data_IF_877061028129
#
_entry.id   IF_877061028129
#
_cell.length_a   1.000
_cell.length_b   1.000
_cell.length_c   1.000
_cell.angle_alpha   90.00
_cell.angle_beta   90.00
_cell.angle_gamma   90.00
#
_symmetry.space_group_name_H-M   'P 1'
#
loop_
_entity.id
_entity.type
_entity.pdbx_description
1 polymer ?
#
# COMPACT_ATOMS: atom_id res chain seq x y z
N UNK A 1 -11.42 -5.53 -19.80
CA UNK A 1 -13.14 -5.68 -20.39
C UNK A 1 -13.40 -4.01 -19.47
N UNK A 2 -14.39 -3.62 -19.96
CA UNK A 2 -15.00 -2.30 -19.12
C UNK A 2 -15.98 -2.74 -18.38
N UNK A 3 -15.74 -2.03 -17.01
CA UNK A 3 -16.68 -3.15 -15.78
C UNK A 3 -17.97 -2.62 -16.16
N UNK A 4 -18.57 -3.60 -15.61
CA UNK A 4 -20.39 -3.28 -15.55
C UNK A 4 -21.10 -3.66 -14.63
N UNK A 5 -21.74 -2.30 -14.10
CA UNK A 5 -22.28 -2.41 -12.46
C UNK A 5 -22.90 -3.14 -12.67
N UNK A 6 -23.77 -3.78 -13.17
CA UNK A 6 -24.68 -5.06 -12.99
C UNK A 6 -23.99 -6.43 -12.35
N UNK A 7 -22.92 -6.49 -13.81
CA UNK A 7 -22.04 -8.13 -13.44
C UNK A 7 -21.18 -7.57 -11.86
N UNK A 8 -20.60 -6.00 -11.22
CA UNK A 8 -20.14 -5.68 -10.63
C UNK A 8 -21.05 -6.66 -9.13
N UNK A 9 -22.77 -5.86 -9.37
CA UNK A 9 -23.50 -6.11 -8.02
C UNK A 9 -23.65 -7.58 -7.86
N UNK A 10 -24.11 -8.22 -8.90
CA UNK A 10 -24.22 -9.71 -9.24
C UNK A 10 -23.33 -10.50 -8.32
N UNK A 11 -22.18 -10.45 -8.49
CA UNK A 11 -20.42 -10.95 -8.21
C UNK A 11 -20.82 -10.92 -7.08
N UNK A 12 -20.59 -9.75 -6.04
CA UNK A 12 -20.93 -8.84 -4.86
C UNK A 12 -21.84 -9.60 -3.73
N UNK A 13 -23.09 -9.41 -4.47
CA UNK A 13 -24.06 -10.96 -3.78
C UNK A 13 -23.77 -12.22 -3.65
N UNK A 14 -22.73 -12.95 -4.71
CA UNK A 14 -22.74 -14.42 -5.08
C UNK A 14 -21.60 -14.21 -4.34
N UNK A 15 -20.60 -13.32 -3.39
CA UNK A 15 -19.63 -13.79 -2.59
C UNK A 15 -19.60 -14.56 -1.18
N UNK A 16 -19.01 -15.85 -0.49
CA UNK A 16 -18.59 -16.57 0.26
C UNK A 16 -17.79 -15.69 0.91
N UNK A 17 -17.58 -14.99 1.84
CA UNK A 17 -16.59 -14.63 2.44
C UNK A 17 -15.87 -15.48 3.48
N UNK A 18 -14.23 -15.26 3.29
CA UNK A 18 -13.72 -16.46 3.53
C UNK A 18 -12.82 -15.34 5.08
N UNK A 19 -13.19 -16.03 6.40
CA UNK A 19 -12.96 -15.39 7.50
C UNK A 19 -12.16 -16.12 8.43
N UNK A 20 -11.82 -17.34 8.22
CA UNK A 20 -10.87 -17.96 9.08
C UNK A 20 -9.48 -17.72 8.87
N UNK A 21 -8.41 -18.37 9.99
CA UNK A 21 -6.97 -17.93 9.44
C UNK A 21 -6.25 -18.99 8.39
N UNK A 22 -5.65 -19.09 7.56
CA UNK A 22 -5.05 -19.73 6.73
C UNK A 22 -3.27 -20.51 6.95
N UNK A 23 -4.01 -21.38 7.91
CA UNK A 23 -2.66 -22.01 8.32
C UNK A 23 -2.47 -23.35 8.01
N UNK A 24 -1.28 -24.29 6.67
CA UNK A 24 -0.70 -25.38 6.42
C UNK A 24 -1.95 -25.48 5.86
N UNK A 25 -2.21 -25.05 4.82
CA UNK A 25 -3.17 -25.22 3.47
C UNK A 25 -4.54 -25.49 3.73
N UNK A 26 -4.98 -24.71 5.15
CA UNK A 26 -6.52 -24.98 5.72
C UNK A 26 -6.93 -23.72 6.29
N UNK A 27 -7.98 -23.45 6.00
CA UNK A 27 -8.83 -22.83 7.22
C UNK A 27 -9.17 -23.19 8.37
N UNK A 28 -8.74 -22.67 9.68
CA UNK A 28 -9.01 -22.43 11.01
C UNK A 28 -9.24 -21.70 11.48
N UNK A 29 -10.17 -21.69 12.80
CA UNK A 29 -10.36 -20.67 13.60
C UNK A 29 -8.99 -20.12 14.19
N UNK A 30 -9.15 -19.30 15.00
CA UNK A 30 -8.18 -18.87 16.10
C UNK A 30 -8.28 -19.74 16.82
N UNK A 31 -6.84 -19.80 17.42
CA UNK A 31 -6.69 -20.95 18.81
C UNK A 31 -7.64 -20.54 20.48
N UNK A 32 -7.72 -19.40 19.97
CA UNK A 32 -8.65 -18.53 21.36
C UNK A 32 -9.59 -18.65 20.81
N UNK A 33 -10.44 -19.25 19.81
CA UNK A 33 -11.80 -18.87 19.27
C UNK A 33 -12.75 -17.28 19.21
N UNK A 34 -11.40 -16.54 19.54
CA UNK A 34 -12.05 -14.72 19.41
C UNK A 34 -11.90 -14.83 17.69
N UNK A 35 -12.98 -13.82 17.27
CA UNK A 35 -12.69 -12.75 16.48
C UNK A 35 -13.06 -11.36 16.46
N UNK A 36 -12.94 -10.75 15.09
CA UNK A 36 -13.18 -9.42 15.29
C UNK A 36 -13.70 -9.10 14.17
N UNK A 37 -14.84 -8.00 14.39
CA UNK A 37 -16.02 -7.74 13.40
C UNK A 37 -14.83 -6.84 12.34
N UNK A 38 -15.51 -7.27 10.84
CA UNK A 38 -15.27 -6.19 9.94
C UNK A 38 -16.27 -5.51 9.10
N UNK A 39 -16.06 -4.34 9.03
CA UNK A 39 -16.93 -3.29 9.04
C UNK A 39 -16.97 -2.34 7.63
N UNK A 40 -17.77 -2.56 6.96
CA UNK A 40 -17.67 -1.66 5.20
C UNK A 40 -17.40 -0.25 5.88
N UNK A 41 -16.77 0.10 5.40
CA UNK A 41 -16.50 2.02 5.28
C UNK A 41 -18.00 2.45 4.15
N UNK A 42 -18.57 1.87 3.21
CA UNK A 42 -18.85 2.10 2.82
C UNK A 42 -20.65 2.58 2.99
N UNK A 43 -20.54 1.91 4.03
CA UNK A 43 -22.32 1.62 4.48
C UNK A 43 -22.07 1.88 6.38
N UNK A 44 -21.22 1.38 6.79
CA UNK A 44 -20.71 0.81 8.54
C UNK A 44 -21.59 0.21 8.61
N UNK A 45 -21.71 -1.05 7.68
CA UNK A 45 -22.20 -2.40 7.97
C UNK A 45 -21.48 -3.81 8.30
N UNK A 46 -21.94 -4.37 9.13
CA UNK A 46 -21.31 -5.58 9.87
C UNK A 46 -20.75 -6.52 8.24
N UNK A 47 -19.82 -6.81 7.90
CA UNK A 47 -19.57 -7.51 6.51
C UNK A 47 -19.66 -8.92 6.71
N UNK A 48 -18.56 -8.88 7.54
CA UNK A 48 -18.60 -10.65 8.64
C UNK A 48 -17.73 -10.46 10.00
N UNK A 49 -17.32 -11.89 10.53
CA UNK A 49 -16.57 -11.91 11.76
C UNK A 49 -15.56 -12.67 11.36
N UNK A 50 -14.21 -12.65 11.94
CA UNK A 50 -12.77 -12.37 11.47
C UNK A 50 -12.00 -13.41 11.89
N UNK A 51 -11.04 -14.31 12.56
CA UNK A 51 -10.86 -15.27 13.06
C UNK A 51 -9.56 -13.81 13.90
N UNK A 52 -9.88 -13.51 15.31
CA UNK A 52 -8.27 -13.03 15.82
C UNK A 52 -7.51 -13.76 16.21
N UNK A 53 -6.70 -13.64 15.23
CA UNK A 53 -5.02 -14.58 15.64
C UNK A 53 -4.22 -13.62 16.71
N UNK A 54 -3.84 -14.31 17.23
CA UNK A 54 -2.80 -13.94 18.38
C UNK A 54 -1.28 -15.16 18.19
N UNK A 55 -0.49 -14.96 19.50
CA UNK A 55 0.33 -15.61 19.57
C UNK A 55 0.61 -16.87 19.45
N UNK A 56 -0.44 -17.96 19.65
CA UNK A 56 -0.40 -19.14 19.44
C UNK A 56 -0.79 -19.19 18.19
N UNK A 57 -1.67 -18.63 17.41
CA UNK A 57 -2.03 -18.90 16.15
C UNK A 57 -0.39 -18.56 15.14
N UNK A 58 0.00 -17.49 15.45
CA UNK A 58 1.59 -17.21 14.45
C UNK A 58 2.10 -18.55 14.74
N UNK A 59 2.77 -18.93 16.13
CA UNK A 59 3.35 -19.95 16.35
C UNK A 59 3.18 -21.00 15.50
N UNK A 60 1.98 -21.50 15.65
CA UNK A 60 1.14 -22.77 14.42
C UNK A 60 1.61 -22.55 12.66
N UNK A 61 1.47 -21.30 12.77
CA UNK A 61 1.73 -21.01 10.93
C UNK A 61 3.18 -20.74 10.92
N UNK A 62 3.99 -20.30 11.93
CA UNK A 62 5.75 -20.59 12.01
C UNK A 62 5.89 -21.82 11.69
N UNK A 63 5.68 -22.86 12.65
CA UNK A 63 6.11 -24.46 12.73
C UNK A 63 5.72 -25.05 11.24
N UNK A 64 4.55 -24.78 10.88
CA UNK A 64 4.31 -25.35 9.18
C UNK A 64 4.80 -25.08 7.98
N UNK A 65 5.15 -23.35 8.68
CA UNK A 65 6.46 -22.73 7.42
C UNK A 65 7.97 -23.07 7.58
N UNK A 66 8.29 -23.32 8.60
CA UNK A 66 9.90 -24.44 9.22
C UNK A 66 9.85 -25.65 8.18
N UNK A 67 8.31 -26.39 8.76
CA UNK A 67 8.14 -27.53 8.57
C UNK A 67 8.49 -27.99 6.94
N UNK A 68 7.70 -26.99 6.54
CA UNK A 68 8.09 -26.96 4.72
C UNK A 68 8.61 -26.90 4.02
N UNK A 69 9.82 -25.62 4.78
CA UNK A 69 10.86 -25.34 4.25
C UNK A 69 12.39 -26.10 4.34
N UNK A 70 11.90 -26.23 6.06
CA UNK A 70 13.28 -27.60 5.84
C UNK A 70 12.84 -28.98 4.97
N UNK A 71 11.85 -29.51 4.88
CA UNK A 71 11.38 -30.44 4.21
C UNK A 71 11.83 -30.61 2.26
N UNK A 72 12.26 -28.93 2.30
CA UNK A 72 12.56 -28.47 0.98
C UNK A 72 11.52 -28.59 -0.22
N UNK A 73 10.25 -28.86 -0.13
CA UNK A 73 9.13 -29.16 -0.92
C UNK A 73 9.15 -28.02 -1.89
N UNK A 74 9.49 -26.75 -1.38
CA UNK A 74 9.07 -25.30 -1.88
C UNK A 74 10.62 -25.29 -2.21
N UNK A 75 11.79 -24.92 -1.19
CA UNK A 75 12.66 -23.90 -1.00
C UNK A 75 13.85 -25.10 -1.84
N UNK A 76 13.75 -25.91 -2.34
CA UNK A 76 14.87 -26.88 -2.99
C UNK A 76 13.72 -27.69 -4.30
N UNK A 77 12.79 -26.98 -4.29
CA UNK A 77 12.09 -27.55 -5.60
C UNK A 77 13.14 -26.64 -7.07
N UNK A 78 13.21 -27.09 -7.83
CA UNK A 78 13.64 -26.98 -9.26
C UNK A 78 13.08 -25.27 -9.70
N UNK A 79 13.98 -24.04 -10.44
CA UNK A 79 13.37 -23.18 -10.33
C UNK A 79 12.02 -23.17 -11.44
N UNK A 80 12.50 -23.85 -12.37
CA UNK A 80 11.96 -24.22 -13.65
C UNK A 80 10.36 -24.34 -13.21
N UNK A 81 10.09 -25.71 -11.76
CA UNK A 81 8.90 -25.90 -11.41
C UNK A 81 8.46 -24.75 -10.88
N UNK A 82 8.81 -24.14 -10.06
CA UNK A 82 8.53 -23.10 -9.23
C UNK A 82 8.05 -22.02 -9.64
N UNK A 83 8.36 -21.89 -11.15
CA UNK A 83 8.22 -20.72 -11.89
C UNK A 83 6.50 -21.18 -12.68
N UNK A 84 6.55 -22.38 -13.12
CA UNK A 84 5.37 -22.98 -13.49
C UNK A 84 4.20 -22.48 -12.73
N UNK A 85 4.85 -22.80 -10.96
CA UNK A 85 3.52 -23.30 -10.56
C UNK A 85 2.91 -21.12 -10.21
N UNK A 86 4.06 -20.42 -9.89
CA UNK A 86 3.85 -18.87 -10.07
C UNK A 86 2.97 -18.49 -11.03
N UNK A 87 3.56 -18.78 -12.75
CA UNK A 87 2.77 -18.40 -13.11
C UNK A 87 0.83 -18.97 -13.52
N UNK A 88 1.35 -20.15 -12.69
CA UNK A 88 -0.75 -20.08 -12.85
C UNK A 88 -1.33 -19.80 -11.55
N UNK A 89 -0.58 -19.03 -10.69
CA UNK A 89 -0.88 -18.82 -9.71
C UNK A 89 -1.44 -17.21 -10.26
N UNK A 90 -0.64 -16.45 -10.59
CA UNK A 90 -1.11 -15.61 -11.21
C UNK A 90 -2.23 -15.44 -12.16
N UNK A 91 -2.42 -16.65 -12.91
CA UNK A 91 -3.60 -16.60 -14.25
C UNK A 91 -4.74 -16.98 -13.14
N UNK A 92 -4.70 -17.37 -12.12
CA UNK A 92 -5.96 -17.68 -11.10
C UNK A 92 -6.30 -16.52 -10.81
N UNK A 93 -5.38 -15.58 -10.13
CA UNK A 93 -5.42 -14.72 -9.38
C UNK A 93 -6.30 -13.17 -10.48
N UNK A 94 -5.92 -13.76 -11.74
CA UNK A 94 -6.54 -12.81 -12.72
C UNK A 94 -7.50 -13.12 -13.57
N UNK A 95 -8.09 -14.32 -13.26
CA UNK A 95 -9.44 -14.75 -13.59
C UNK A 95 -10.56 -14.71 -12.42
N UNK A 96 -10.21 -14.36 -11.39
CA UNK A 96 -10.66 -13.31 -9.92
C UNK A 96 -10.71 -12.06 -9.90
N UNK A 97 -9.94 -12.03 -10.69
CA UNK A 97 -10.17 -10.41 -10.23
C UNK A 97 -11.24 -9.34 -10.17
N UNK A 98 -12.45 -9.48 -10.80
CA UNK A 98 -13.76 -9.32 -10.38
C UNK A 98 -13.72 -9.46 -8.29
N UNK A 99 -13.32 -10.53 -8.47
CA UNK A 99 -14.02 -10.52 -6.86
C UNK A 99 -12.92 -10.01 -5.97
N UNK A 100 -11.86 -10.14 -6.51
CA UNK A 100 -10.74 -10.16 -5.64
C UNK A 100 -10.80 -8.67 -5.23
N UNK A 101 -11.62 -7.66 -6.44
CA UNK A 101 -10.99 -6.40 -6.15
C UNK A 101 -12.42 -5.93 -5.60
N UNK A 102 -13.81 -6.45 -5.75
CA UNK A 102 -14.95 -6.09 -5.07
C UNK A 102 -14.65 -7.02 -3.40
N UNK A 103 -13.76 -7.72 -2.89
CA UNK A 103 -13.44 -7.85 -1.59
C UNK A 103 -12.43 -6.71 -1.07
N UNK A 104 -11.57 -5.94 -1.97
CA UNK A 104 -10.80 -4.66 -1.03
C UNK A 104 -12.00 -3.39 -1.95
N UNK A 105 -12.96 -3.37 -2.61
CA UNK A 105 -13.94 -2.15 -2.50
C UNK A 105 -14.68 -2.50 -1.19
N UNK A 106 -15.78 -3.72 -0.51
CA UNK A 106 -16.40 -3.92 0.74
C UNK A 106 -15.36 -3.65 1.55
N UNK A 107 -14.11 -4.13 2.22
CA UNK A 107 -13.27 -3.91 3.11
C UNK A 107 -12.69 -2.28 3.58
N UNK A 108 -12.25 -1.85 2.53
CA UNK A 108 -11.86 -0.64 2.86
C UNK A 108 -12.29 0.97 1.84
N UNK A 109 -13.46 0.67 0.92
CA UNK A 109 -13.94 1.54 0.61
C UNK A 109 -13.51 1.85 -1.04
N UNK A 110 -12.35 1.70 -1.67
CA UNK A 110 -12.14 1.94 -2.45
C UNK A 110 -12.94 1.41 -4.18
N UNK A 111 -12.91 2.68 -5.28
CA UNK A 111 -13.68 2.50 -6.43
C UNK A 111 -13.14 1.13 -7.26
N UNK A 112 -14.19 0.20 -7.69
CA UNK A 112 -14.18 -0.69 -8.15
C UNK A 112 -13.45 -1.03 -9.06
N UNK A 113 -12.89 0.03 -10.04
CA UNK A 113 -12.15 0.34 -11.25
C UNK A 113 -10.45 0.61 -10.74
N UNK A 114 -10.38 0.98 -9.61
CA UNK A 114 -8.95 1.42 -8.74
C UNK A 114 -8.56 -0.07 -8.25
N UNK A 115 -9.26 -0.48 -7.46
CA UNK A 115 -9.16 -2.19 -6.74
C UNK A 115 -8.95 -3.06 -8.19
N UNK A 116 -9.80 -3.28 -9.42
CA UNK A 116 -9.42 -4.01 -9.91
C UNK A 116 -8.20 -4.16 -11.07
N UNK A 117 -7.89 -2.54 -11.07
CA UNK A 117 -6.54 -2.10 -11.38
C UNK A 117 -5.20 -2.60 -10.43
N UNK A 118 -5.57 -2.65 -8.92
CA UNK A 118 -4.35 -3.15 -8.42
C UNK A 118 -4.14 -4.49 -7.98
N UNK A 119 -5.43 -5.51 -8.10
CA UNK A 119 -5.30 -6.82 -8.74
C UNK A 119 -4.68 -7.04 -9.72
N UNK A 120 -4.50 -6.24 -10.73
CA UNK A 120 -3.83 -6.25 -12.07
C UNK A 120 -2.58 -6.20 -11.80
N UNK A 121 -1.94 -5.49 -11.10
CA UNK A 121 -0.43 -5.03 -10.49
C UNK A 121 -0.02 -6.03 -9.87
N UNK A 122 -0.89 -7.16 -9.20
CA UNK A 122 -0.20 -8.00 -8.14
C UNK A 122 -0.02 -9.00 -9.44
N UNK A 123 -0.76 -9.37 -10.34
CA UNK A 123 -0.39 -10.66 -11.18
C UNK A 123 0.64 -9.58 -12.63
N UNK A 124 0.92 -8.71 -12.33
CA UNK A 124 2.15 -8.20 -13.51
C UNK A 124 3.47 -8.11 -12.18
N UNK A 125 3.52 -8.04 -11.33
CA UNK A 125 4.72 -8.35 -10.02
C UNK A 125 4.74 -9.96 -9.64
N UNK A 126 3.96 -10.63 -9.64
CA UNK A 126 4.24 -11.93 -9.82
C UNK A 126 4.68 -12.39 -10.73
N UNK A 127 4.15 -11.82 -11.99
CA UNK A 127 4.72 -12.46 -13.20
C UNK A 127 6.47 -12.31 -13.28
N UNK A 128 6.59 -11.22 -13.18
CA UNK A 128 8.03 -10.89 -13.40
C UNK A 128 8.61 -11.35 -12.23
N UNK A 129 8.35 -11.48 -10.71
CA UNK A 129 9.66 -12.09 -10.08
C UNK A 129 9.16 -13.70 -10.36
N UNK A 130 8.14 -14.11 -11.17
CA UNK A 130 8.25 -15.46 -11.89
C UNK A 130 9.36 -15.53 -12.44
N UNK A 131 9.19 -14.64 -13.78
CA UNK A 131 10.59 -14.78 -14.84
C UNK A 131 11.86 -14.54 -14.57
N UNK A 132 11.41 -13.89 -13.47
CA UNK A 132 13.72 -13.41 -12.52
C UNK A 132 13.97 -14.56 -12.10
N UNK A 133 13.10 -15.62 -11.73
CA UNK A 133 13.56 -17.10 -11.39
C UNK A 133 14.87 -17.67 -11.84
N UNK A 134 14.95 -18.09 -12.87
CA UNK A 134 16.27 -18.69 -13.78
C UNK A 134 16.83 -17.54 -14.09
N UNK A 135 16.85 -16.15 -13.54
CA UNK A 135 17.85 -15.04 -14.06
C UNK A 135 18.82 -14.70 -12.84
N UNK A 136 18.76 -15.90 -11.49
CA UNK A 136 19.47 -15.58 -10.80
C UNK A 136 20.89 -16.08 -10.65
N UNK A 137 21.81 -15.79 -11.38
CA UNK A 137 22.99 -16.50 -10.78
C UNK A 137 23.33 -16.36 -9.74
N UNK A 138 24.37 -17.53 -9.44
CA UNK A 138 25.61 -17.44 -8.32
C UNK A 138 26.93 -17.10 -8.95
N UNK A 139 27.49 -16.54 -8.34
CA UNK A 139 28.83 -15.60 -8.66
C UNK A 139 30.33 -16.49 -8.19
N UNK A 140 31.46 -16.53 -8.96
CA UNK A 140 32.62 -17.08 -8.83
C UNK A 140 33.51 -15.95 -8.27
N UNK A 141 34.39 -16.25 -6.80
CA UNK A 141 35.08 -14.81 -6.87
C UNK A 141 36.21 -14.79 -7.17
N UNK A 142 36.96 -14.06 -7.48
CA UNK A 142 38.91 -14.29 -8.07
C UNK A 142 39.69 -14.47 -7.22
N UNK A 143 40.29 -15.91 -7.06
CA UNK A 143 41.34 -16.41 -6.57
C UNK A 143 42.37 -17.04 -6.80
N UNK A 144 43.35 -17.86 -6.07
CA UNK A 144 44.47 -17.99 -6.80
C UNK A 144 43.92 -19.69 -7.07
N UNK A 145 45.51 -20.05 -8.46
CA UNK A 145 44.47 -20.68 -9.05
C UNK A 145 44.59 -22.27 -8.38
N UNK A 146 44.73 -22.83 -7.39
CA UNK A 146 44.30 -23.70 -6.65
C UNK A 146 42.82 -23.81 -5.89
N UNK A 147 42.23 -22.90 -5.75
CA UNK A 147 41.09 -22.39 -5.36
C UNK A 147 40.36 -21.52 -5.90
N UNK A 148 38.82 -22.44 -5.73
CA UNK A 148 37.46 -21.87 -6.33
C UNK A 148 36.55 -21.37 -4.82
N UNK A 149 36.39 -20.35 -5.14
CA UNK A 149 35.60 -19.56 -3.99
C UNK A 149 33.83 -19.17 -4.61
N UNK A 150 33.12 -20.02 -4.46
CA UNK A 150 31.95 -19.89 -4.99
C UNK A 150 30.73 -18.97 -3.86
N UNK A 151 30.43 -18.00 -4.48
CA UNK A 151 29.03 -17.35 -3.95
C UNK A 151 28.01 -17.69 -4.14
N UNK A 152 26.84 -18.35 -3.45
CA UNK A 152 25.46 -19.27 -3.92
C UNK A 152 24.48 -18.70 -3.05
N UNK A 153 23.46 -18.19 -3.86
CA UNK A 153 22.73 -17.36 -3.39
C UNK A 153 21.31 -18.49 -3.04
N UNK A 154 21.02 -18.40 -1.48
CA UNK A 154 20.14 -19.33 -1.23
C UNK A 154 18.77 -19.20 -0.12
N UNK A 155 18.37 -19.39 -0.64
CA UNK A 155 16.51 -18.96 0.16
C UNK A 155 16.60 -18.88 1.79
N UNK A 156 16.37 -17.45 2.71
CA UNK A 156 16.81 -16.96 3.87
C UNK A 156 15.70 -18.08 4.68
N UNK A 157 14.69 -18.32 4.44
CA UNK A 157 13.79 -19.39 5.55
C UNK A 157 12.48 -18.79 5.33
N UNK A 158 12.16 -18.35 6.62
CA UNK A 158 10.55 -17.61 6.49
C UNK A 158 10.62 -16.18 6.44
N UNK A 159 9.71 -16.00 5.69
CA UNK A 159 9.31 -14.34 5.72
C UNK A 159 8.27 -14.05 6.04
N UNK A 160 8.00 -13.12 7.22
CA UNK A 160 6.78 -12.51 7.65
C UNK A 160 6.87 -11.32 6.83
N UNK A 161 5.68 -11.29 7.08
CA UNK A 161 4.82 -9.37 6.51
C UNK A 161 3.54 -9.35 7.28
N UNK A 162 3.86 -8.03 7.07
CA UNK A 162 2.85 -7.24 7.55
C UNK A 162 2.02 -5.85 6.93
N UNK A 163 0.69 -5.64 6.55
CA UNK A 163 0.38 -5.08 5.46
C UNK A 163 -0.18 -3.95 5.66
N UNK A 164 -0.96 -3.28 5.07
CA UNK A 164 -1.51 -1.79 5.02
C UNK A 164 -2.86 -2.47 4.84
N UNK A 165 -3.91 -1.08 4.84
CA UNK A 165 -5.44 -1.81 4.14
C UNK A 165 -5.51 -0.56 3.03
N UNK A 166 -4.51 -0.17 2.71
CA UNK A 166 -4.88 1.14 1.98
C UNK A 166 -4.27 0.25 0.30
N UNK A 167 -4.04 -0.66 0.07
CA UNK A 167 -3.48 -1.16 -1.17
C UNK A 167 -3.48 -3.07 -0.41
N UNK A 168 -4.21 -3.55 -0.43
CA UNK A 168 -4.43 -4.88 0.86
C UNK A 168 -3.27 -5.58 0.21
N UNK A 169 -3.98 -6.48 -1.06
CA UNK A 169 -3.46 -7.56 -2.12
C UNK A 169 -1.93 -6.63 -2.59
N UNK A 170 -2.23 -5.54 -3.06
CA UNK A 170 -0.67 -4.97 -4.10
C UNK A 170 0.71 -4.98 -2.95
N UNK A 171 0.51 -4.40 -1.70
CA UNK A 171 1.42 -4.02 -0.57
C UNK A 171 1.53 -5.49 -0.24
N UNK A 172 0.83 -6.56 -0.28
CA UNK A 172 1.29 -8.28 0.10
C UNK A 172 1.66 -8.65 -1.12
N UNK A 173 1.55 -8.57 -2.47
CA UNK A 173 2.37 -9.23 -3.32
C UNK A 173 3.76 -8.68 -3.72
N UNK A 174 3.88 -7.16 -3.50
CA UNK A 174 5.39 -6.90 -2.93
C UNK A 174 6.29 -7.45 -2.40
N UNK A 175 6.03 -8.50 -1.39
CA UNK A 175 6.38 -9.45 -0.44
C UNK A 175 5.99 -11.00 -0.84
N UNK A 176 5.08 -10.91 -1.19
CA UNK A 176 4.69 -12.35 -1.59
C UNK A 176 5.52 -12.85 -2.81
N UNK A 177 5.37 -12.24 -3.69
CA UNK A 177 6.34 -12.37 -4.89
C UNK A 177 7.29 -13.04 -5.03
N UNK A 178 8.74 -12.05 -4.01
CA UNK A 178 9.90 -12.36 -4.41
C UNK A 178 9.86 -13.53 -3.09
N UNK A 179 9.30 -13.33 -2.11
CA UNK A 179 9.88 -14.57 -1.10
C UNK A 179 9.31 -15.91 -1.72
N UNK A 180 8.25 -16.32 -2.52
CA UNK A 180 8.20 -17.29 -3.36
C UNK A 180 8.89 -17.32 -4.14
N UNK A 181 9.24 -16.79 -5.09
CA UNK A 181 10.08 -16.44 -6.56
C UNK A 181 11.20 -17.57 -5.73
N UNK A 182 12.36 -16.78 -4.96
CA UNK A 182 12.97 -17.22 -4.17
C UNK A 182 13.36 -18.70 -3.31
N UNK A 183 11.93 -19.07 -2.84
CA UNK A 183 11.73 -20.10 -2.47
C UNK A 183 11.91 -20.20 -1.00
N UNK A 184 11.22 -18.99 -0.52
CA UNK A 184 11.22 -19.31 1.14
C UNK A 184 9.28 -19.24 1.25
N UNK A 185 9.40 -19.94 2.70
CA UNK A 185 8.35 -20.30 2.81
C UNK A 185 7.74 -18.57 3.82
N UNK A 186 6.07 -18.46 3.43
CA UNK A 186 5.47 -16.93 3.77
C UNK A 186 4.45 -16.53 5.24
N UNK A 187 4.85 -16.03 5.88
CA UNK A 187 3.78 -15.66 6.43
C UNK A 187 2.78 -13.87 6.29
N UNK A 188 1.68 -14.08 5.99
CA UNK A 188 0.76 -13.06 6.28
C UNK A 188 0.37 -12.44 6.98
N UNK A 189 0.77 -11.19 7.91
CA UNK A 189 -1.08 -10.66 8.73
C UNK A 189 -1.16 -9.35 7.73
N UNK A 190 -2.43 -9.43 7.41
CA UNK A 190 -3.22 -8.25 6.80
C UNK A 190 -3.93 -7.50 7.55
N UNK A 191 -3.68 -6.01 6.99
CA UNK A 191 -4.38 -5.44 8.44
C UNK A 191 -5.73 -5.57 8.93
N UNK A 192 -6.59 -5.49 9.74
CA UNK A 192 -7.69 -5.67 10.33
C UNK A 192 -8.78 -5.47 9.53
N UNK A 193 -7.97 -4.31 9.02
CA UNK A 193 -9.72 -3.46 8.32
C UNK A 193 -9.32 -3.98 6.95
N UNK A 194 -8.92 -4.54 6.54
CA UNK A 194 -8.94 -5.62 4.82
C UNK A 194 -8.33 -6.81 4.54
N UNK A 195 -9.03 -7.44 5.31
CA UNK A 195 -8.01 -9.27 5.73
C UNK A 195 -8.76 -9.69 4.16
N UNK A 196 -9.84 -9.95 3.85
CA UNK A 196 -10.57 -10.88 2.96
C UNK A 196 -9.91 -11.04 1.54
N UNK A 197 -9.22 -10.31 1.01
CA UNK A 197 -9.03 -10.45 0.13
C UNK A 197 -7.63 -11.23 0.07
N UNK A 198 -6.94 -10.91 0.98
CA UNK A 198 -5.55 -11.38 1.16
C UNK A 198 -5.95 -13.62 1.85
N UNK A 199 -7.06 -13.36 2.46
CA UNK A 199 -7.62 -14.71 2.49
C UNK A 199 -7.93 -15.48 1.64
N UNK A 200 -9.23 -14.94 0.37
CA UNK A 200 -9.20 -15.48 -0.61
C UNK A 200 -8.16 -16.00 -1.11
N UNK A 201 -7.05 -15.40 -1.55
CA UNK A 201 -6.28 -15.07 -2.06
C UNK A 201 -5.05 -16.46 -1.87
N UNK A 202 -5.25 -16.74 -0.48
CA UNK A 202 -4.28 -17.95 0.28
C UNK A 202 -5.30 -19.54 -0.77
N UNK A 203 -6.47 -19.75 -0.85
CA UNK A 203 -6.94 -20.70 -1.70
C UNK A 203 -6.50 -20.88 -2.68
N UNK A 204 -6.73 -19.62 -3.92
CA UNK A 204 -5.86 -19.69 -5.34
C UNK A 204 -4.30 -20.58 -5.44
N UNK A 205 -3.98 -19.92 -4.04
CA UNK A 205 -1.99 -20.75 -4.00
C UNK A 205 -2.04 -21.99 -4.02
N UNK A 206 -3.59 -22.46 -2.86
CA UNK A 206 -3.35 -24.06 -2.86
C UNK A 206 -3.54 -24.82 -4.45
N UNK A 207 -4.55 -24.04 -5.42
CA UNK A 207 -5.13 -24.73 -6.44
C UNK A 207 -3.66 -24.27 -7.37
N UNK A 208 -3.30 -23.59 -7.29
CA UNK A 208 -2.06 -23.12 -8.10
C UNK A 208 -1.11 -24.39 -8.28
N UNK A 209 -0.68 -25.00 -7.19
CA UNK A 209 0.33 -25.80 -6.26
C UNK A 209 1.21 -25.55 -5.55
N UNK A 210 0.93 -24.34 -4.84
CA UNK A 210 1.99 -24.19 -4.05
C UNK A 210 1.70 -25.18 -2.63
N UNK A 211 2.83 -25.73 -2.07
CA UNK A 211 2.32 -26.82 -0.90
C UNK A 211 2.12 -25.77 -0.10
N UNK A 212 1.94 -27.04 1.00
CA UNK A 212 0.64 -26.72 2.17
C UNK A 212 1.89 -26.56 2.77
N UNK A 213 1.76 -24.87 4.04
CA UNK A 213 2.46 -24.33 4.79
C UNK A 213 3.61 -23.42 4.27
N UNK A 214 3.47 -23.42 3.20
CA UNK A 214 5.07 -22.28 2.14
C UNK A 214 4.07 -20.86 2.19
N UNK A 215 2.43 -21.13 2.40
CA UNK A 215 1.97 -19.82 2.54
C UNK A 215 0.99 -19.88 3.41
N UNK A 216 0.83 -18.67 4.47
CA UNK A 216 0.13 -18.82 5.62
C UNK A 216 -0.13 -17.48 5.58
N UNK A 217 -1.59 -17.00 6.19
CA UNK A 217 -2.50 -15.64 6.31
C UNK A 217 -2.93 -15.99 7.55
N UNK A 218 -2.46 -14.77 8.74
CA UNK A 218 -2.83 -15.04 9.87
C UNK A 218 -3.58 -13.58 10.63
N UNK A 219 -4.99 -13.44 10.66
CA UNK A 219 -5.66 -12.09 10.34
C UNK A 219 -5.56 -11.73 11.84
N UNK A 220 -5.69 -10.54 12.40
CA UNK A 220 -5.47 -10.30 13.81
C UNK A 220 -4.95 -8.78 13.84
N UNK A 221 -4.88 -8.41 14.86
CA UNK A 221 -4.51 -7.17 15.50
C UNK A 221 -2.52 -6.46 15.62
N UNK A 222 -2.50 -5.83 14.83
CA UNK A 222 -1.41 -5.15 15.08
C UNK A 222 -0.36 -5.36 16.39
N UNK A 223 -0.85 -5.29 17.58
CA UNK A 223 -0.46 -5.25 19.27
C UNK A 223 -0.18 -7.01 19.36
N UNK A 224 -1.26 -7.53 18.94
CA UNK A 224 -0.87 -9.53 19.05
C UNK A 224 -0.54 -10.12 18.29
N UNK A 225 -1.20 -10.55 17.02
CA UNK A 225 -0.51 -11.03 15.90
C UNK A 225 0.87 -10.64 14.90
N UNK A 226 1.01 -8.84 15.04
CA UNK A 226 1.26 -8.41 14.38
C UNK A 226 3.12 -8.35 15.42
N UNK A 227 2.93 -8.04 16.27
CA UNK A 227 3.69 -8.34 17.05
C UNK A 227 4.68 -9.50 17.61
N UNK A 228 3.56 -10.21 17.84
CA UNK A 228 3.81 -11.81 17.51
C UNK A 228 5.11 -12.50 16.50
N UNK A 229 4.33 -12.33 15.27
CA UNK A 229 5.34 -12.00 14.16
C UNK A 229 6.88 -11.65 14.09
N UNK A 230 6.52 -9.82 14.05
CA UNK A 230 7.79 -9.28 14.80
C UNK A 230 9.16 -10.00 15.68
N UNK A 231 8.82 -10.19 16.63
CA UNK A 231 9.41 -10.86 17.95
C UNK A 231 9.15 -12.61 17.85
N UNK A 232 9.23 -13.16 16.57
CA UNK A 232 9.12 -14.78 16.97
C UNK A 232 10.63 -15.01 16.36
N UNK A 233 11.14 -15.75 17.31
CA UNK A 233 12.75 -16.02 16.88
C UNK A 233 12.99 -17.05 15.85
N UNK A 234 12.05 -17.46 15.21
CA UNK A 234 12.02 -18.93 13.94
C UNK A 234 11.53 -18.20 12.52
N UNK A 235 11.63 -16.59 12.87
CA UNK A 235 11.42 -15.77 11.16
C UNK A 235 12.36 -14.95 11.09
N UNK A 236 13.07 -15.41 9.40
CA UNK A 236 14.05 -15.22 9.36
C UNK A 236 14.12 -13.49 8.63
N UNK A 237 13.35 -13.07 8.29
CA UNK A 237 13.04 -11.59 7.66
C UNK A 237 11.35 -11.36 7.88
N UNK A 238 11.35 -9.94 7.67
CA UNK A 238 10.28 -9.36 8.33
C UNK A 238 10.09 -8.18 7.27
N UNK A 239 8.82 -8.36 6.54
CA UNK A 239 8.55 -7.19 5.29
C UNK A 239 7.32 -6.30 5.79
N UNK A 240 7.34 -5.23 6.44
CA UNK A 240 6.56 -4.11 6.82
C UNK A 240 6.22 -3.04 5.86
N UNK A 241 4.61 -2.62 6.04
CA UNK A 241 4.03 -1.57 5.13
C UNK A 241 3.53 -1.15 6.08
N UNK A 242 3.06 0.16 6.28
CA UNK A 242 2.43 1.38 7.13
C UNK A 242 2.82 2.30 7.92
N UNK A 243 2.47 3.11 8.85
CA UNK A 243 2.89 3.84 9.36
C UNK A 243 4.52 4.21 10.17
N UNK A 244 4.89 4.71 10.19
CA UNK A 244 6.65 5.51 10.99
C UNK A 244 6.51 5.08 12.07
N UNK A 245 5.89 5.33 12.66
CA UNK A 245 5.40 4.65 14.08
C UNK A 245 5.71 3.12 14.38
N UNK A 246 4.90 2.64 13.55
CA UNK A 246 4.84 1.11 13.60
C UNK A 246 6.13 0.71 13.02
N UNK A 247 6.39 0.99 12.03
CA UNK A 247 7.62 0.42 11.52
C UNK A 247 9.22 0.52 12.49
N UNK A 248 8.82 1.34 13.34
CA UNK A 248 9.80 1.81 14.27
C UNK A 248 9.98 0.76 15.61
N UNK A 249 8.26 0.37 15.63
CA UNK A 249 8.28 -0.82 16.72
C UNK A 249 8.89 -1.87 15.70
N UNK A 250 8.92 -2.53 14.86
CA UNK A 250 9.68 -3.49 14.45
C UNK A 250 11.04 -3.54 14.23
N UNK A 251 11.64 -2.61 13.87
CA UNK A 251 13.07 -2.17 14.74
C UNK A 251 13.51 -3.04 15.67
N UNK A 252 12.51 -1.76 16.95
CA UNK A 252 12.82 -2.37 17.84
C UNK A 252 12.84 -4.42 18.14
N UNK A 253 11.68 -4.71 17.68
CA UNK A 253 11.14 -6.18 17.80
C UNK A 253 12.35 -6.94 17.25
N UNK A 254 12.69 -6.81 16.19
CA UNK A 254 14.46 -7.14 15.56
C UNK A 254 15.32 -6.87 16.74
N UNK A 255 16.07 -6.25 16.91
CA UNK A 255 16.74 -5.98 18.07
C UNK A 255 16.47 -6.60 19.21
N UNK A 256 15.19 -6.56 19.96
CA UNK A 256 14.71 -7.57 21.32
C UNK A 256 15.02 -9.09 20.80
N UNK A 257 14.88 -9.50 19.60
CA UNK A 257 14.63 -11.18 18.81
C UNK A 257 15.91 -11.84 18.46
N UNK A 258 15.91 -12.33 17.25
CA UNK A 258 16.82 -12.45 16.77
C UNK A 258 17.33 -11.84 15.94
N UNK A 259 17.43 -10.65 15.69
CA UNK A 259 18.15 -9.46 14.40
C UNK A 259 17.67 -9.57 13.05
N UNK A 260 16.37 -10.58 13.15
CA UNK A 260 15.68 -10.52 11.42
C UNK A 260 15.98 -9.35 10.33
N UNK A 261 16.45 -9.28 9.97
CA UNK A 261 16.73 -8.40 8.64
C UNK A 261 15.09 -7.64 8.61
N UNK A 262 14.84 -6.46 8.79
CA UNK A 262 13.59 -5.96 8.41
C UNK A 262 13.89 -4.80 7.38
N UNK A 263 12.42 -5.26 5.74
CA UNK A 263 12.57 -4.05 5.28
C UNK A 263 11.37 -3.14 5.75
N UNK A 264 11.45 -2.30 5.07
CA UNK A 264 10.27 -1.06 6.31
C UNK A 264 10.12 -0.02 4.84
N UNK A 265 8.67 0.29 4.24
CA UNK A 265 7.67 0.70 3.85
C UNK A 265 7.02 1.63 4.40
N UNK A 266 7.48 2.95 4.64
CA UNK A 266 6.41 3.93 6.08
C UNK A 266 5.91 5.25 5.01
N UNK A 267 5.10 5.71 5.72
CA UNK A 267 4.26 7.25 5.16
C UNK A 267 5.00 8.36 4.45
N UNK A 268 4.46 9.15 3.80
CA UNK A 268 4.89 10.35 2.73
C UNK A 268 4.64 11.65 3.22
N UNK A 269 5.21 12.43 3.09
CA UNK A 269 4.69 13.67 2.98
C UNK A 269 5.17 14.93 1.65
N UNK A 270 5.20 13.82 0.46
CA UNK A 270 5.67 14.68 -0.62
C UNK A 270 5.03 15.54 -0.82
N UNK A 271 6.46 16.49 -1.83
CA UNK A 271 6.24 17.42 -2.23
C UNK A 271 6.05 17.64 -3.78
N UNK A 272 4.98 18.34 -4.55
CA UNK A 272 4.71 18.39 -5.61
C UNK A 272 5.12 20.24 -5.72
N UNK A 273 6.07 19.86 -6.80
CA UNK A 273 6.73 21.45 -7.18
C UNK A 273 6.34 22.20 -8.49
N UNK A 274 5.89 23.20 -8.69
CA UNK A 274 4.75 23.68 -10.06
C UNK A 274 5.92 25.34 -10.26
N UNK A 275 6.74 25.25 -10.73
CA UNK A 275 7.70 26.32 -11.53
C UNK A 275 6.40 26.68 -12.52
N UNK A 276 6.83 28.24 -12.74
CA UNK A 276 5.90 28.92 -13.48
C UNK A 276 6.59 28.71 -14.96
N UNK A 277 7.43 27.98 -15.18
CA UNK A 277 8.18 27.45 -16.36
C UNK A 277 7.52 25.88 -16.71
N UNK A 278 6.95 25.10 -16.10
CA UNK A 278 5.97 23.97 -16.17
C UNK A 278 5.61 24.00 -17.62
N UNK A 279 5.78 22.38 -18.10
CA UNK A 279 5.66 22.66 -19.88
C UNK A 279 3.77 23.09 -19.90
N UNK A 280 3.07 22.54 -19.28
CA UNK A 280 1.69 22.42 -19.45
C UNK A 280 0.86 22.70 -17.51
N UNK A 281 0.56 23.97 -17.30
CA UNK A 281 -0.01 23.89 -16.12
C UNK A 281 -1.38 22.83 -15.62
N UNK A 282 -2.69 23.24 -16.92
CA UNK A 282 -3.61 22.38 -17.02
C UNK A 282 -3.45 20.99 -17.03
N UNK A 283 -2.37 20.11 -17.22
CA UNK A 283 -1.59 18.68 -16.96
C UNK A 283 -1.18 18.66 -15.59
N UNK A 284 -0.40 19.88 -15.56
CA UNK A 284 -0.29 19.79 -13.69
C UNK A 284 -1.11 20.35 -12.21
N UNK A 285 -2.03 20.85 -13.06
CA UNK A 285 -3.06 20.94 -12.08
C UNK A 285 -4.00 19.57 -11.71
N UNK A 286 -4.62 19.22 -12.59
CA UNK A 286 -5.14 17.48 -13.59
C UNK A 286 -4.35 16.82 -12.69
N UNK A 287 -3.17 16.45 -12.98
CA UNK A 287 -2.28 15.11 -12.09
C UNK A 287 -1.99 15.65 -10.56
N UNK A 288 -2.10 16.76 -10.45
CA UNK A 288 -1.92 17.45 -8.91
C UNK A 288 -3.40 16.62 -8.21
N UNK A 289 -4.46 16.85 -8.58
CA UNK A 289 -5.79 16.45 -8.38
C UNK A 289 -5.94 14.72 -8.08
N UNK A 290 -5.29 14.40 -9.85
CA UNK A 290 -5.67 13.06 -9.67
C UNK A 290 -4.57 12.14 -8.74
N UNK A 291 -3.48 12.32 -7.89
CA UNK A 291 -2.70 11.78 -7.39
C UNK A 291 -2.52 12.36 -6.17
N UNK A 292 -3.77 13.34 -5.79
CA UNK A 292 -4.02 13.50 -4.59
C UNK A 292 -5.27 12.67 -4.08
N UNK A 293 -6.00 13.06 -4.76
CA UNK A 293 -7.68 12.51 -4.35
C UNK A 293 -8.06 11.16 -4.51
N UNK A 294 -6.96 10.44 -5.24
CA UNK A 294 -6.80 9.02 -5.76
C UNK A 294 -6.87 8.14 -4.54
N UNK A 295 -7.99 7.23 -4.54
CA UNK A 295 -7.74 6.45 -3.10
C UNK A 295 -8.07 7.09 -2.06
N UNK A 296 -9.28 8.31 -2.08
CA UNK A 296 -9.30 8.99 -0.73
C UNK A 296 -7.99 9.86 -0.54
N UNK A 297 -7.44 10.30 -1.05
CA UNK A 297 -5.98 10.17 -0.47
C UNK A 297 -4.68 9.55 0.66
N UNK A 298 -5.45 8.29 0.19
CA UNK A 298 -5.12 7.35 1.48
C UNK A 298 -3.84 6.13 0.79
N UNK A 299 -2.48 7.46 0.28
CA UNK A 299 -2.10 6.90 -0.71
C UNK A 299 -0.20 7.37 0.03
N UNK A 300 0.25 6.24 0.76
CA UNK A 300 2.01 7.16 1.29
C UNK A 300 2.64 7.92 0.55
N UNK A 301 2.85 7.77 -0.77
CA UNK A 301 3.00 8.64 -2.15
C UNK A 301 2.43 9.81 -2.19
N UNK A 302 1.29 10.07 -1.78
CA UNK A 302 0.39 11.20 -2.11
C UNK A 302 1.01 12.78 -2.21
N UNK A 303 1.16 13.31 -3.27
CA UNK A 303 1.53 14.83 -3.39
C UNK A 303 0.71 16.06 -2.53
N UNK A 304 0.66 15.31 -1.52
CA UNK A 304 -0.09 16.22 -0.27
C UNK A 304 0.65 17.80 0.27
N UNK A 305 1.77 17.93 -0.24
CA UNK A 305 2.31 19.20 0.17
C UNK A 305 2.36 19.87 -1.57
N UNK A 306 1.88 20.58 -1.91
CA UNK A 306 1.73 21.53 -2.98
C UNK A 306 2.41 22.62 -3.16
N UNK A 307 3.65 22.71 -3.52
CA UNK A 307 4.36 23.85 -3.72
C UNK A 307 4.43 24.55 -5.19
N UNK A 308 3.83 25.89 -4.76
CA UNK A 308 3.68 26.77 -6.30
C UNK A 308 4.68 28.24 -6.29
N UNK A 309 5.23 28.17 -7.59
CA UNK A 309 5.57 29.05 -7.58
C UNK A 309 4.62 30.69 -7.49
N UNK A 310 5.25 31.50 -6.91
CA UNK A 310 4.37 32.45 -6.43
C UNK A 310 3.46 33.30 -7.73
N UNK A 311 4.06 33.19 -8.63
CA UNK A 311 3.67 34.20 -10.30
C UNK A 311 2.81 33.68 -10.59
N UNK A 312 2.39 32.33 -9.88
CA UNK A 312 0.92 31.53 -11.10
C UNK A 312 0.40 30.68 -9.98
N UNK A 313 0.24 31.13 -8.37
CA UNK A 313 -0.14 30.78 -7.30
C UNK A 313 -1.86 30.47 -7.69
N UNK A 314 -2.12 31.75 -8.46
CA UNK A 314 -3.86 31.86 -7.76
C UNK A 314 -4.28 31.74 -9.22
N UNK A 315 -3.70 31.44 -10.30
CA UNK A 315 -4.11 30.72 -11.72
C UNK A 315 -4.04 28.95 -11.38
N UNK A 316 -3.00 28.70 -10.61
CA UNK A 316 -2.86 27.65 -10.63
C UNK A 316 -3.74 26.70 -9.38
N UNK A 317 -4.39 27.50 -8.34
CA UNK A 317 -5.40 26.86 -7.16
C UNK A 317 -6.40 27.05 -8.27
N UNK A 318 -7.09 27.99 -9.43
CA UNK A 318 -8.54 28.04 -9.87
C UNK A 318 -8.39 26.70 -10.96
N UNK A 319 -7.29 26.60 -11.47
CA UNK A 319 -7.33 25.26 -12.32
C UNK A 319 -7.55 24.09 -11.58
N UNK A 320 -6.74 23.77 -10.17
CA UNK A 320 -6.93 22.86 -9.50
C UNK A 320 -8.42 22.62 -8.72
N UNK A 321 -8.94 23.11 -8.43
CA UNK A 321 -10.27 23.54 -8.21
C UNK A 321 -11.08 22.38 -9.09
N UNK A 322 -11.15 23.00 -10.14
CA UNK A 322 -11.78 22.40 -11.46
C UNK A 322 -11.21 21.12 -11.41
N UNK A 323 -10.00 20.74 -11.69
CA UNK A 323 -9.48 19.88 -11.63
C UNK A 323 -10.33 18.40 -10.46
N UNK A 324 -10.65 18.99 -9.12
CA UNK A 324 -10.95 18.77 -8.31
C UNK A 324 -12.14 18.08 -8.12
N UNK A 325 -13.16 18.65 -8.86
CA UNK A 325 -14.72 18.21 -8.86
C UNK A 325 -15.28 17.04 -9.22
N UNK A 326 -14.50 16.23 -9.79
CA UNK A 326 -14.50 14.81 -10.65
C UNK A 326 -14.23 14.05 -9.14
N UNK A 327 -13.62 14.43 -8.29
CA UNK A 327 -13.09 13.49 -6.97
C UNK A 327 -14.61 13.49 -6.26
N UNK A 328 -15.39 14.37 -6.15
CA UNK A 328 -16.47 13.82 -5.01
C UNK A 328 -16.70 12.48 -4.99
N UNK A 329 -16.89 12.22 -3.58
CA UNK A 329 -16.90 10.73 -3.27
C UNK A 329 -18.24 9.75 -3.69
N UNK A 330 -18.36 8.84 -4.49
CA UNK A 330 -19.78 8.39 -4.20
C UNK A 330 -19.65 6.97 -4.13
N UNK A 331 -20.86 6.07 -4.44
CA UNK A 331 -20.73 4.43 -4.57
C UNK A 331 -19.25 3.43 -5.11
N UNK A 332 -18.61 3.20 -4.35
CA UNK A 332 -17.48 2.73 -4.94
C UNK A 332 -17.81 2.08 -5.75
N UNK A 333 -18.57 0.91 -6.09
CA UNK A 333 -19.13 -0.50 -6.35
C UNK A 333 -19.37 0.29 -8.26
N UNK A 334 -19.94 1.01 -8.19
CA UNK A 334 -20.11 1.88 -9.57
C UNK A 334 -18.89 2.37 -10.60
N UNK A 335 -18.60 1.41 -11.24
CA UNK A 335 -17.36 1.71 -12.31
C UNK A 335 -16.63 3.28 -12.69
N UNK A 336 -17.85 4.26 -12.70
CA UNK A 336 -17.32 5.44 -12.98
C UNK A 336 -16.84 6.36 -11.79
N UNK A 337 -17.15 5.84 -10.66
CA UNK A 337 -16.84 6.39 -9.26
C UNK A 337 -15.18 6.41 -9.06
N UNK A 338 -14.80 7.61 -9.11
CA UNK A 338 -12.97 8.21 -8.91
C UNK A 338 -12.74 8.12 -8.22
N UNK A 339 -13.59 8.32 -6.78
CA UNK A 339 -13.01 8.12 -4.99
C UNK A 339 -14.52 7.94 -4.53
N UNK A 340 -14.01 6.82 -3.85
CA UNK A 340 -14.82 6.35 -2.44
C UNK A 340 -14.77 7.13 -1.03
N UNK A 341 -14.99 5.77 0.19
CA UNK A 341 -15.03 6.30 1.76
C UNK A 341 -13.67 6.15 1.91
N UNK A 342 -13.20 6.93 3.06
CA UNK A 342 -12.18 6.40 3.88
C UNK A 342 -12.58 5.00 4.49
N UNK A 343 -11.50 4.94 4.55
CA UNK A 343 -10.99 2.65 5.23
C UNK A 343 -12.06 2.61 6.84
N UNK A 344 -11.98 3.45 7.67
CA UNK A 344 -12.93 3.21 8.83
C UNK A 344 -13.14 5.35 9.69
N UNK A 345 -14.13 4.64 10.92
CA UNK A 345 -14.66 5.81 11.30
C UNK A 345 -13.47 6.59 11.88
N UNK A 346 -12.14 5.55 12.42
CA UNK A 346 -11.48 6.28 13.32
C UNK A 346 -10.57 7.26 12.08
N UNK A 347 -10.25 6.90 10.72
CA UNK A 347 -8.99 7.82 9.66
C UNK A 347 -10.15 8.77 9.53
N UNK A 348 -11.60 8.97 9.36
CA UNK A 348 -12.47 9.93 8.71
C UNK A 348 -12.11 10.94 10.21
N UNK A 349 -12.16 10.62 11.16
CA UNK A 349 -12.12 11.81 12.07
C UNK A 349 -11.06 12.27 12.22
N UNK A 350 -9.85 11.00 12.28
CA UNK A 350 -8.52 11.83 12.29
C UNK A 350 -8.21 13.20 11.13
N UNK A 351 -9.03 12.59 9.43
CA UNK A 351 -8.47 13.83 8.66
C UNK A 351 -9.76 15.01 9.09
N UNK A 352 -10.84 14.99 9.30
CA UNK A 352 -11.70 16.09 10.13
C UNK A 352 -11.08 16.88 11.08
N UNK A 353 -10.43 16.75 12.02
CA UNK A 353 -9.38 16.94 13.11
C UNK A 353 -8.39 17.40 12.73
N UNK A 354 -7.62 17.28 11.24
CA UNK A 354 -6.66 17.76 10.70
C UNK A 354 -7.09 18.70 9.88
N UNK A 355 -7.95 18.97 9.32
CA UNK A 355 -8.97 19.90 8.37
C UNK A 355 -9.77 21.30 9.50
N UNK A 356 -9.78 20.63 10.87
CA UNK A 356 -10.28 21.66 11.43
C UNK A 356 -9.28 22.62 12.20
N UNK A 357 -7.71 21.47 12.53
CA UNK A 357 -6.50 22.03 12.63
C UNK A 357 -6.24 23.15 11.80
N UNK A 358 -5.82 22.61 10.37
CA UNK A 358 -5.55 23.82 9.74
C UNK A 358 -6.35 25.01 9.27
N UNK A 359 -7.40 24.98 10.20
CA UNK A 359 -8.46 26.24 9.96
C UNK A 359 -7.73 27.21 11.27
N UNK A 360 -7.55 26.54 12.23
CA UNK A 360 -7.31 26.86 13.40
C UNK A 360 -5.63 27.62 13.50
N UNK A 361 -5.16 27.00 12.42
CA UNK A 361 -3.38 27.13 12.31
C UNK A 361 -3.73 28.79 11.18
N UNK A 362 -4.87 28.78 10.79
CA UNK A 362 -4.92 30.32 9.73
C UNK A 362 -4.87 29.80 8.15
N UNK A 363 -4.57 28.54 7.98
CA UNK A 363 -5.00 28.01 6.94
C UNK A 363 -6.15 28.23 5.93
N UNK A 364 -6.42 29.01 4.53
CA UNK A 364 -8.29 28.98 4.09
C UNK A 364 -8.15 27.74 3.21
N UNK A 365 -9.01 27.31 3.40
CA UNK A 365 -10.35 26.31 2.66
C UNK A 365 -10.53 27.27 1.58
N UNK A 366 -10.42 26.24 0.15
CA UNK A 366 -11.00 26.77 -1.29
C UNK A 366 -11.72 25.95 -1.37
N UNK A 367 -11.78 24.75 -1.31
CA UNK A 367 -12.99 23.53 -1.42
C UNK A 367 -12.88 22.40 -0.41
N UNK A 368 -13.96 21.90 -0.07
CA UNK A 368 -14.09 20.79 0.68
C UNK A 368 -14.34 21.29 1.95
N UNK A 369 -13.84 19.94 2.86
CA UNK A 369 -13.91 20.56 4.30
C UNK A 369 -15.07 20.21 5.28
N UNK A 370 -15.59 19.01 4.77
CA UNK A 370 -16.76 18.60 5.47
C UNK A 370 -16.36 17.07 4.89
N UNK A 371 -17.21 16.15 5.89
CA UNK A 371 -18.02 14.81 5.30
C UNK A 371 -19.42 15.00 4.79
N UNK A 372 -19.52 14.58 3.99
CA UNK A 372 -20.58 14.19 2.73
C UNK A 372 -20.83 12.51 2.48
N UNK A 373 -22.43 12.61 2.02
CA UNK A 373 -22.86 11.60 2.34
C UNK A 373 -23.03 10.47 3.32
N UNK A 374 -23.61 11.36 4.05
CA UNK A 374 -23.90 10.77 5.70
C UNK A 374 -25.04 9.78 5.90
N UNK A 375 -26.19 10.05 5.35
CA UNK A 375 -27.13 9.15 4.96
C UNK A 375 -27.17 7.74 4.78
N UNK A 376 -25.84 7.59 3.90
CA UNK A 376 -25.46 6.12 3.90
C UNK A 376 -24.97 5.19 4.68
N UNK A 377 -24.45 5.98 5.82
CA UNK A 377 -23.76 5.31 7.05
C UNK A 377 -22.19 5.42 6.71
N UNK A 378 -21.62 5.59 5.68
CA UNK A 378 -20.17 5.23 5.16
C UNK A 378 -19.54 6.64 5.52
N UNK A 379 -17.95 6.58 5.42
CA UNK A 379 -17.03 7.48 5.92
C UNK A 379 -16.40 8.70 4.87
N UNK A 380 -17.35 9.25 4.07
CA UNK A 380 -16.61 10.12 2.68
C UNK A 380 -16.36 11.49 3.33
N UNK A 381 -15.00 11.77 2.85
CA UNK A 381 -14.40 13.41 3.29
C UNK A 381 -14.70 13.68 1.37
N UNK A 382 -15.16 15.04 1.28
CA UNK A 382 -15.22 15.68 0.47
C UNK A 382 -13.66 16.09 0.18
N UNK A 383 -13.11 16.19 -1.50
CA UNK A 383 -11.79 17.03 -1.78
C UNK A 383 -11.32 17.93 -1.19
N UNK A 384 -10.48 18.20 -0.13
CA UNK A 384 -10.16 19.65 0.08
C UNK A 384 -9.15 20.27 0.06
N UNK A 385 -8.73 21.54 -0.44
CA UNK A 385 -7.70 22.52 -0.72
C UNK A 385 -7.66 23.41 0.16
N UNK A 386 -6.27 23.26 1.08
CA UNK A 386 -6.15 24.80 1.55
C UNK A 386 -4.69 25.51 0.62
N UNK A 387 -5.45 26.18 0.88
CA UNK A 387 -4.53 27.56 0.19
C UNK A 387 -3.75 28.42 1.82
N UNK A 388 -2.33 29.34 1.34
CA UNK A 388 -2.33 29.72 2.25
C UNK A 388 -1.82 29.08 3.34
N UNK A 389 -0.97 28.42 3.39
CA UNK A 389 -0.18 26.80 4.18
C UNK A 389 1.40 27.88 4.77
N UNK A 390 1.25 27.54 5.74
CA UNK A 390 2.83 27.80 5.89
C UNK A 390 3.44 26.68 6.28
N UNK A 391 4.66 25.62 5.87
CA UNK A 391 5.15 24.20 5.49
C UNK A 391 5.63 24.38 7.66
N UNK A 392 5.24 25.14 8.06
CA UNK A 392 5.45 25.11 9.92
C UNK A 392 3.97 24.48 10.49
N UNK A 393 3.08 24.22 9.59
CA UNK A 393 1.56 24.49 10.07
C UNK A 393 1.80 22.41 9.77
N UNK A 394 0.88 22.12 11.21
CA UNK A 394 0.60 20.47 11.28
C UNK A 394 0.01 20.01 10.30
N UNK A 395 -0.68 20.70 9.65
CA UNK A 395 -1.54 20.09 8.03
C UNK A 395 0.01 19.75 7.10
N UNK A 396 0.77 20.47 7.37
CA UNK A 396 2.10 20.73 6.43
C UNK A 396 3.09 19.75 6.73
N UNK A 397 3.26 19.05 7.87
CA UNK A 397 4.14 18.30 8.21
C UNK A 397 3.77 16.95 8.96
N UNK A 398 2.60 16.71 9.04
CA UNK A 398 2.02 15.30 9.59
C UNK A 398 1.46 14.88 8.48
N UNK A 399 1.36 13.64 8.18
CA UNK A 399 0.85 12.48 7.34
C UNK A 399 -0.80 12.40 7.54
N UNK A 400 -1.61 13.01 6.92
CA UNK A 400 -2.62 13.14 6.91
C UNK A 400 -3.91 12.14 7.00
N UNK A 401 -3.08 11.64 5.51
CA UNK A 401 -3.84 10.57 5.27
C UNK A 401 -4.77 10.37 4.61
N UNK A 402 -5.65 11.24 4.00
CA UNK A 402 -6.64 11.36 3.58
C UNK A 402 -7.08 12.36 2.49
N UNK A 403 -8.31 13.20 2.40
CA UNK A 403 -8.18 13.64 0.74
C UNK A 403 -8.13 15.43 1.21
N UNK A 404 -6.66 15.59 1.53
CA UNK A 404 -6.25 17.34 1.93
C UNK A 404 -4.98 17.18 1.57
N UNK A 405 -4.89 18.35 0.71
CA UNK A 405 -3.86 18.90 -0.14
C UNK A 405 -3.89 20.10 0.37
N UNK A 406 -2.36 20.60 0.49
CA UNK A 406 -1.79 21.67 1.21
C UNK A 406 -0.89 22.51 0.08
N UNK A 407 -1.38 23.56 0.25
CA UNK A 407 -0.99 24.44 -0.89
C UNK A 407 0.09 25.69 -0.01
N UNK A 408 1.26 25.52 -0.55
CA UNK A 408 2.54 26.55 0.36
C UNK A 408 2.66 27.23 -1.12
N UNK A 409 3.04 28.42 -1.25
CA UNK A 409 3.90 29.12 -2.36
C UNK A 409 5.02 29.11 -1.85
N UNK A 410 6.29 29.44 -3.26
CA UNK A 410 7.43 29.56 -3.13
C UNK A 410 8.27 30.76 -3.89
N UNK A 411 9.32 31.12 -3.76
CA UNK A 411 10.07 32.33 -4.56
C UNK A 411 11.55 31.67 -5.12
N UNK A 412 11.16 30.88 -6.41
CA UNK A 412 12.80 30.40 -6.85
C UNK A 412 12.93 29.18 -6.23
N UNK A 413 14.12 28.35 -7.32
CA UNK A 413 14.21 27.31 -6.54
C UNK A 413 15.18 26.96 -5.38
N UNK A 414 15.66 27.81 -4.67
CA UNK A 414 16.51 27.76 -3.70
C UNK A 414 15.67 27.58 -2.40
N UNK A 415 14.39 28.10 -2.14
CA UNK A 415 13.41 28.08 -1.73
C UNK A 415 12.27 26.87 -1.97
N UNK A 416 12.03 26.63 -2.54
CA UNK A 416 10.74 25.56 -2.87
C UNK A 416 12.04 24.09 -2.55
N UNK A 417 13.03 24.12 -2.89
CA UNK A 417 13.98 22.73 -2.43
C UNK A 417 14.29 23.33 -0.54
N UNK A 418 14.19 23.84 -0.07
CA UNK A 418 14.43 24.59 1.15
C UNK A 418 13.20 24.11 1.43
N UNK A 419 11.68 24.08 1.30
CA UNK A 419 10.29 23.93 1.61
C UNK A 419 10.28 22.50 1.50
N UNK A 420 10.68 22.32 0.17
CA UNK A 420 9.93 20.55 -0.28
C UNK A 420 10.96 19.26 0.98
N UNK A 421 12.38 20.07 1.46
CA UNK A 421 13.37 18.97 2.57
C UNK A 421 13.11 19.34 3.74
N UNK A 422 12.03 20.20 3.86
CA UNK A 422 11.96 20.59 5.63
C UNK A 422 10.99 20.17 6.22
N UNK A 423 10.94 18.30 6.23
CA UNK A 423 10.04 17.10 6.21
C UNK A 423 11.15 16.46 7.15
N UNK A 424 10.08 15.41 7.77
CA UNK A 424 10.78 14.07 8.22
C UNK A 424 10.67 13.12 7.32
N UNK A 425 9.87 13.12 6.26
CA UNK A 425 9.88 12.04 5.29
C UNK A 425 10.58 12.18 3.78
N UNK A 426 10.51 11.14 3.12
CA UNK A 426 11.34 11.43 1.91
C UNK A 426 11.18 10.36 0.75
N UNK A 427 9.58 9.98 0.62
CA UNK A 427 9.38 8.75 -0.12
C UNK A 427 9.41 8.63 -1.37
N UNK A 428 8.29 10.08 -1.49
CA UNK A 428 8.08 10.48 -3.30
C UNK A 428 8.86 11.84 -3.35
N UNK A 429 8.94 12.89 -4.61
CA UNK A 429 8.54 14.07 -4.86
C UNK A 429 8.65 14.27 -6.26
N UNK A 430 8.00 15.37 -6.87
CA UNK A 430 7.28 15.69 -7.95
C UNK A 430 7.92 16.55 -8.26
N UNK A 431 8.52 17.34 -9.96
CA UNK A 431 8.85 18.35 -10.20
C UNK A 431 8.34 18.85 -11.95
N UNK A 432 7.81 20.23 -11.58
CA UNK A 432 6.97 20.85 -12.94
C UNK A 432 8.25 21.61 -13.68
N UNK A 433 8.73 21.72 -14.25
CA UNK A 433 9.27 22.38 -14.79
C UNK A 433 9.98 22.35 -16.39
N UNK A 434 10.10 23.07 -17.24
CA UNK A 434 10.70 23.22 -18.68
C UNK A 434 12.25 23.33 -18.39
N UNK A 435 12.70 23.97 -17.51
CA UNK A 435 13.94 23.98 -17.31
C UNK A 435 15.50 22.92 -16.87
N UNK A 436 15.52 21.73 -17.98
CA UNK A 436 16.50 21.01 -17.44
C UNK A 436 17.38 21.04 -16.31
N UNK A 437 18.09 22.29 -16.42
CA UNK A 437 19.38 22.02 -15.59
C UNK A 437 18.45 22.27 -14.22
N UNK A 438 17.44 22.68 -13.83
CA UNK A 438 16.58 23.48 -13.05
C UNK A 438 16.13 22.21 -12.26
N UNK A 439 15.16 20.81 -12.91
CA UNK A 439 14.87 19.75 -12.82
C UNK A 439 15.91 18.76 -12.47
N UNK A 440 17.49 18.44 -12.98
CA UNK A 440 18.40 17.93 -12.59
C UNK A 440 19.21 18.47 -11.09
N UNK A 441 19.20 19.69 -11.45
CA UNK A 441 19.75 20.50 -9.81
C UNK A 441 18.77 19.87 -8.48
N UNK A 442 17.38 20.20 -8.80
CA UNK A 442 16.48 20.07 -7.73
C UNK A 442 16.60 18.55 -6.97
N UNK A 443 16.45 17.50 -8.27
CA UNK A 443 16.36 16.16 -8.26
C UNK A 443 17.44 15.81 -7.85
N UNK A 444 18.98 15.96 -7.77
CA UNK A 444 19.92 15.83 -7.20
C UNK A 444 20.26 16.21 -5.72
N UNK A 445 18.91 17.11 -5.07
CA UNK A 445 19.32 17.57 -3.75
C UNK A 445 18.10 17.68 -3.06
N UNK A 446 17.47 17.43 -3.53
CA UNK A 446 15.79 16.91 -2.97
C UNK A 446 15.95 15.50 -2.19
N UNK A 447 15.56 15.18 -0.73
CA UNK A 447 16.21 14.17 0.24
C UNK A 447 14.57 13.44 -0.07
N UNK A 448 14.56 12.50 -1.18
CA UNK A 448 13.77 11.65 -1.83
C UNK A 448 14.25 10.30 -2.15
N UNK A 449 13.16 9.28 -2.11
CA UNK A 449 13.55 7.86 -2.74
C UNK A 449 13.67 8.03 -4.17
N UNK A 450 11.85 8.48 -4.75
CA UNK A 450 11.71 8.78 -5.73
C UNK A 450 11.09 10.38 -6.70
N UNK A 451 11.84 10.70 -7.57
CA UNK A 451 11.59 12.11 -7.70
C UNK A 451 11.31 11.93 -9.56
N UNK A 452 10.17 12.07 -9.53
CA UNK A 452 9.01 12.00 -10.84
C UNK A 452 9.50 13.39 -11.36
N UNK A 453 9.19 13.73 -12.82
CA UNK A 453 9.36 15.23 -13.66
C UNK A 453 8.37 15.18 -14.51
N UNK A 454 7.50 16.11 -14.21
CA UNK A 454 6.78 16.77 -15.46
C UNK A 454 5.33 15.35 -15.65
N UNK A 455 5.43 14.48 -14.49
CA UNK A 455 4.14 13.62 -14.61
C UNK A 455 4.48 13.00 -13.32
N UNK A 456 3.18 12.40 -12.75
CA UNK A 456 2.59 11.65 -11.77
C UNK A 456 2.71 10.42 -11.92
N UNK A 457 2.55 9.68 -13.09
CA UNK A 457 2.71 8.22 -13.25
C UNK A 457 3.92 7.47 -13.63
N UNK A 458 4.49 6.50 -12.98
CA UNK A 458 5.87 6.09 -13.36
C UNK A 458 5.28 5.48 -14.90
#
# INVERSE_FOLDING_TARGET
MALNYEDVIKTKDSISFKNQAFINGKYVNSLSEKVFEDISPVDGGLVTSVAECDVDDVNDAVKAARYVFEKGSWSRMAPNKRKKILFKFADLIKKNILELGILETIDMGKPISAATGDIAACVACLNWYAEAIDKIYDDVAPTRDNIIAMITKEPLGIVGAVTPWNYPLLMAFWKIAPALATGNSFILKPAEQSPLSALRVSELAMEAGIPEGVFNVVPGFGPTAGKALGMHMDVDKLGFTGSTEVGKLFLKYSGDSNMKRVSLECGGKSPNIIFADAPDLDVAAKQAADGMFFNSGQVCDAPSRLLIERSIKDEFIEKLIEYSKPWMPNDPFHPDTSMGSMVDKNQASRVLDYIETGKKEGAQIVTGGEQVNKDTGGYYIAPTIFKDVNNSMKIAKDEIFGPVLCAIDFEGEKEALKIANDTDYGLNAIIWSNDLNKVHKIAKRIRSGKVLVNSMSD
#
